data_IF_708801789142
#
_entry.id   IF_708801789142
#
_cell.length_a   1.000
_cell.length_b   1.000
_cell.length_c   1.000
_cell.angle_alpha   90.00
_cell.angle_beta   90.00
_cell.angle_gamma   90.00
#
_symmetry.space_group_name_H-M   'P 1'
#
loop_
_entity.id
_entity.type
_entity.pdbx_description
1 polymer ?
#
# COMPACT_ATOMS: atom_id res chain seq x y z
N UNK A 1 11.91 -5.84 -1.16
CA UNK A 1 10.29 -5.08 -1.00
C UNK A 1 10.01 -3.46 -1.36
N UNK A 2 8.75 -3.55 -1.59
CA UNK A 2 8.02 -2.46 -1.97
C UNK A 2 6.74 -1.95 -1.27
N UNK A 3 6.80 -0.60 -1.27
CA UNK A 3 5.36 -0.04 -0.66
C UNK A 3 4.75 0.09 -1.50
N UNK A 4 3.35 -0.14 -1.17
CA UNK A 4 2.49 -0.06 -1.92
C UNK A 4 1.11 0.93 -0.65
N UNK A 5 0.31 1.58 -1.70
CA UNK A 5 -0.92 2.37 -1.10
C UNK A 5 -2.05 1.80 -1.12
N UNK A 6 -3.01 0.97 -0.37
CA UNK A 6 -3.69 0.72 -0.61
C UNK A 6 -5.45 0.82 0.01
N UNK A 7 -6.14 0.05 0.10
CA UNK A 7 -7.33 0.85 1.00
C UNK A 7 -7.65 0.50 2.25
N UNK A 8 -7.77 1.61 3.09
CA UNK A 8 -7.85 1.11 4.53
C UNK A 8 -9.23 0.56 5.24
N UNK A 9 -10.59 0.37 4.10
CA UNK A 9 -11.72 0.45 4.23
C UNK A 9 -12.01 -1.31 3.45
N UNK A 10 -10.96 -1.90 2.66
CA UNK A 10 -11.12 -3.11 2.62
C UNK A 10 -12.03 -3.50 1.29
N UNK A 11 -11.87 -2.11 0.24
CA UNK A 11 -12.95 -2.79 -0.90
C UNK A 11 -12.51 -2.81 -1.95
N UNK A 12 -12.96 -4.30 -2.78
CA UNK A 12 -12.41 -5.02 -3.98
C UNK A 12 -12.17 -3.85 -5.11
N UNK A 13 -13.01 -3.04 -4.95
CA UNK A 13 -13.14 -1.89 -5.90
C UNK A 13 -11.84 -1.24 -6.43
N UNK A 14 -10.97 -0.99 -5.45
CA UNK A 14 -9.90 0.11 -5.02
C UNK A 14 -8.91 -0.59 -5.41
N UNK A 15 -8.22 0.02 -6.49
CA UNK A 15 -6.64 -0.39 -6.93
C UNK A 15 -5.41 -0.50 -6.11
N UNK A 16 -4.42 -1.29 -5.74
CA UNK A 16 -2.89 -0.60 -5.15
C UNK A 16 -2.50 0.47 -5.92
N UNK A 17 -1.58 0.99 -5.71
CA UNK A 17 -0.64 2.35 -6.35
C UNK A 17 0.76 2.09 -5.51
N UNK A 18 1.33 1.57 -6.29
CA UNK A 18 3.03 1.57 -6.12
C UNK A 18 3.18 2.60 -6.00
N UNK A 19 4.01 3.12 -4.68
CA UNK A 19 4.33 4.34 -4.10
C UNK A 19 6.13 4.26 -3.96
N UNK A 20 6.96 3.21 -4.03
CA UNK A 20 8.32 2.55 -4.10
C UNK A 20 8.56 1.17 -4.27
N UNK A 21 9.34 1.40 -4.66
CA UNK A 21 10.05 -0.19 -4.87
C UNK A 21 11.71 -0.70 -4.76
N UNK A 22 12.16 -1.25 -4.69
CA UNK A 22 13.68 -2.40 -4.77
C UNK A 22 14.11 -1.59 -3.19
N UNK A 23 13.39 -1.61 -2.25
CA UNK A 23 13.24 -0.93 -0.89
C UNK A 23 14.36 -2.30 0.27
N UNK A 24 15.13 -2.02 0.85
CA UNK A 24 15.65 -2.82 2.25
C UNK A 24 14.56 -2.47 3.19
N UNK A 25 14.60 -3.89 3.43
CA UNK A 25 13.16 -4.18 4.82
C UNK A 25 13.36 -2.68 5.94
N UNK A 26 14.28 -2.87 6.29
CA UNK A 26 14.66 -1.70 7.58
C UNK A 26 14.12 -0.19 7.55
N UNK A 27 14.20 -0.03 6.38
CA UNK A 27 14.08 1.20 6.13
C UNK A 27 12.61 1.47 5.05
N UNK A 28 12.56 0.57 4.87
CA UNK A 28 10.64 0.06 4.19
C UNK A 28 9.64 0.42 5.60
N UNK A 29 10.19 -0.61 6.61
CA UNK A 29 9.02 -0.41 7.91
C UNK A 29 9.10 0.96 8.47
N UNK A 30 10.30 1.47 8.40
CA UNK A 30 9.77 3.12 8.85
C UNK A 30 9.55 4.47 8.33
N UNK A 31 9.58 4.16 6.58
CA UNK A 31 9.02 4.67 5.83
C UNK A 31 6.91 4.50 6.10
N UNK A 32 6.53 3.44 5.95
CA UNK A 32 5.55 3.00 5.97
C UNK A 32 4.83 2.97 7.54
N UNK A 33 5.87 3.38 8.40
CA UNK A 33 5.21 3.58 10.00
C UNK A 33 4.88 5.25 9.57
N UNK A 34 5.86 6.51 8.85
CA UNK A 34 5.72 7.30 9.07
C UNK A 34 4.55 7.93 8.36
N UNK A 35 4.75 7.15 6.69
CA UNK A 35 3.53 7.31 5.73
C UNK A 35 1.80 7.07 6.79
N UNK A 36 2.19 6.00 7.08
CA UNK A 36 0.77 5.76 7.98
C UNK A 36 0.49 7.09 9.18
N UNK A 37 1.09 7.49 10.03
CA UNK A 37 0.88 8.11 10.79
C UNK A 37 0.43 9.57 10.84
N UNK A 38 1.09 10.02 9.19
CA UNK A 38 1.06 11.14 8.63
C UNK A 38 -0.28 11.24 7.75
N UNK A 39 -0.85 10.28 7.23
CA UNK A 39 -1.74 10.04 6.12
C UNK A 39 -2.95 9.29 6.76
N UNK A 40 -2.90 8.07 7.43
CA UNK A 40 -3.92 7.46 7.87
C UNK A 40 -4.59 7.48 9.15
N UNK A 41 -5.05 8.23 8.70
CA UNK A 41 -5.58 8.69 10.25
C UNK A 41 -7.44 8.46 9.96
N UNK A 42 -7.69 8.91 10.82
CA UNK A 42 -9.45 8.24 11.54
C UNK A 42 -10.07 9.03 10.34
N UNK A 43 -10.40 7.92 9.19
CA UNK A 43 -11.23 8.63 8.08
C UNK A 43 -10.71 8.19 6.76
N UNK A 44 -9.51 7.93 6.66
CA UNK A 44 -8.90 7.70 5.66
C UNK A 44 -9.02 6.65 5.23
N UNK A 45 -9.30 6.82 3.85
CA UNK A 45 -8.45 5.46 2.92
C UNK A 45 -7.75 4.92 2.72
N UNK A 46 -6.61 5.44 2.59
CA UNK A 46 -4.99 5.71 2.37
C UNK A 46 -4.64 4.90 3.38
N UNK A 47 -4.22 3.71 3.06
CA UNK A 47 -3.19 2.83 3.88
C UNK A 47 -2.26 1.95 3.18
N UNK A 48 -0.66 2.61 4.23
CA UNK A 48 0.44 1.98 3.54
C UNK A 48 0.75 0.91 3.82
N UNK A 49 1.47 -0.39 3.13
CA UNK A 49 1.95 -1.59 3.39
C UNK A 49 3.17 -1.59 2.74
N UNK A 50 4.13 -2.28 3.44
CA UNK A 50 5.48 -3.19 2.92
C UNK A 50 5.32 -4.56 2.33
N UNK A 51 5.32 -4.63 0.79
CA UNK A 51 5.17 -5.93 0.75
C UNK A 51 6.46 -6.47 -0.01
N UNK A 52 6.43 -8.24 -0.25
CA UNK A 52 7.56 -8.38 -1.30
C UNK A 52 7.73 -7.88 -2.53
N UNK A 53 9.18 -8.41 -3.07
CA UNK A 53 9.41 -7.18 -4.69
C UNK A 53 8.20 -8.23 -5.40
N UNK A 54 7.69 -9.63 -5.50
CA UNK A 54 7.28 -9.76 -6.08
C UNK A 54 5.35 -9.96 -6.17
N UNK A 55 5.49 -9.11 -5.13
CA UNK A 55 4.04 -8.77 -4.85
C UNK A 55 3.31 -8.01 -6.59
N UNK A 56 2.06 -8.85 -6.64
CA UNK A 56 1.68 -8.05 -8.15
C UNK A 56 0.15 -7.17 -7.02
N UNK A 57 0.24 -6.29 -8.17
CA UNK A 57 -0.70 -5.14 -7.13
C UNK A 57 -2.16 -5.42 -8.05
N UNK A 58 -2.91 -5.62 -6.92
CA UNK A 58 -4.38 -5.70 -6.89
C UNK A 58 -5.01 -4.47 -8.34
N UNK A 59 -5.63 -4.26 -9.10
CA UNK A 59 -6.01 -3.48 -10.31
C UNK A 59 -7.71 -3.25 -9.87
N UNK A 60 -8.02 -3.66 -8.52
CA UNK A 60 -8.94 -3.48 -8.44
C UNK A 60 -10.60 -3.90 -9.37
N UNK A 61 -11.55 -3.15 -9.19
CA UNK A 61 -12.32 -4.01 -10.45
C UNK A 61 -11.88 -4.59 -11.76
N UNK A 62 -10.82 -3.97 -12.18
CA UNK A 62 -10.27 -4.84 -13.67
C UNK A 62 -9.92 -5.89 -13.69
N UNK A 63 -9.65 -6.39 -12.35
CA UNK A 63 -9.42 -8.20 -12.09
C UNK A 63 -10.79 -8.81 -12.36
N UNK A 64 -11.95 -8.26 -12.10
CA UNK A 64 -13.39 -8.90 -12.30
C UNK A 64 -13.93 -9.12 -13.02
N UNK A 65 -13.74 -8.14 -14.29
CA UNK A 65 -14.38 -8.19 -15.37
C UNK A 65 -13.50 -9.50 -16.53
#
# INVERSE_FOLDING_TARGET
>A
MKIIKTDNYDRDSVADILIAENINTYYGEKMVDLLNDKFSGEGSSDFYKLVEDNYKLWRGMEELV
#
